data_IF_807523244857
#
_entry.id   IF_807523244857
#
_cell.length_a   1.000
_cell.length_b   1.000
_cell.length_c   1.000
_cell.angle_alpha   90.00
_cell.angle_beta   90.00
_cell.angle_gamma   90.00
#
_symmetry.space_group_name_H-M   'P 1'
#
loop_
_entity.id
_entity.type
_entity.pdbx_description
1 polymer ?
#
# COMPACT_ATOMS: atom_id res chain seq x y z
N UNK A 1 -6.61 -8.07 2.45
CA UNK A 1 -5.70 -7.17 1.72
C UNK A 1 -5.79 -5.56 1.94
N UNK A 2 -4.60 -5.20 1.96
CA UNK A 2 -4.52 -4.01 2.61
C UNK A 2 -4.70 -2.96 1.53
N UNK A 3 -4.84 -2.95 0.18
CA UNK A 3 -5.55 -1.89 -0.43
C UNK A 3 -6.68 -1.50 -0.29
N UNK A 4 -8.14 -2.23 0.24
CA UNK A 4 -8.87 -2.54 0.58
C UNK A 4 -9.63 -1.43 1.58
N UNK A 5 -8.66 -2.09 2.72
CA UNK A 5 -8.30 -1.43 4.05
C UNK A 5 -8.16 0.01 3.98
N UNK A 6 -6.91 0.38 3.01
CA UNK A 6 -6.34 2.19 3.09
C UNK A 6 -7.17 2.85 1.77
N UNK A 7 -8.53 2.40 1.15
CA UNK A 7 -9.09 3.34 0.00
C UNK A 7 -8.20 3.54 -0.96
N UNK A 8 -7.75 2.68 -1.57
CA UNK A 8 -6.94 3.05 -3.01
C UNK A 8 -7.83 2.91 -3.68
N UNK A 9 -7.47 4.03 -4.88
CA UNK A 9 -7.71 4.78 -5.90
C UNK A 9 -8.06 3.34 -7.27
N UNK A 10 -9.00 2.90 -7.36
CA UNK A 10 -9.33 1.93 -8.37
C UNK A 10 -9.27 2.81 -10.11
N UNK A 11 -8.38 1.97 -10.77
CA UNK A 11 -8.45 2.77 -12.30
C UNK A 11 -9.32 2.13 -12.94
N UNK A 12 -10.56 2.66 -13.87
CA UNK A 12 -10.93 1.91 -14.48
C UNK A 12 -9.99 1.34 -15.86
N UNK A 13 -10.23 1.10 -16.83
CA UNK A 13 -9.66 0.54 -18.14
C UNK A 13 -9.57 -0.67 -18.96
N UNK A 14 -9.53 -0.43 -20.32
CA UNK A 14 -9.40 -1.82 -20.99
C UNK A 14 -7.96 -1.84 -21.44
N UNK A 15 -7.31 -3.21 -21.70
CA UNK A 15 -5.78 -2.97 -22.38
C UNK A 15 -4.68 -3.67 -21.27
N UNK A 16 -3.65 -3.86 -21.89
CA UNK A 16 -2.28 -4.34 -21.01
C UNK A 16 -1.67 -3.01 -19.93
N UNK A 17 -1.56 -1.90 -20.69
CA UNK A 17 -1.33 -0.35 -20.16
C UNK A 17 -2.43 0.63 -20.15
N UNK A 18 -2.46 1.04 -19.16
CA UNK A 18 -3.54 2.71 -19.20
C UNK A 18 -2.87 3.79 -18.49
N UNK A 19 -2.88 4.84 -18.99
CA UNK A 19 -2.33 6.03 -18.91
C UNK A 19 -3.11 6.58 -17.90
N UNK A 20 -3.02 6.93 -16.70
CA UNK A 20 -3.78 7.95 -15.71
C UNK A 20 -2.84 9.37 -15.84
N UNK A 21 -3.60 10.62 -16.07
CA UNK A 21 -2.99 11.86 -15.86
C UNK A 21 -2.88 12.01 -14.70
N UNK A 22 -1.89 12.73 -13.95
CA UNK A 22 -1.02 13.33 -12.67
C UNK A 22 -0.95 14.68 -12.83
N UNK A 23 -1.30 15.55 -12.15
CA UNK A 23 -0.71 16.50 -11.61
C UNK A 23 0.77 17.23 -11.89
N UNK A 24 1.30 17.55 -12.32
CA UNK A 24 2.71 17.97 -12.11
C UNK A 24 2.77 19.74 -11.99
N UNK A 25 2.47 20.44 -11.81
CA UNK A 25 2.91 21.61 -11.29
C UNK A 25 2.17 21.43 -10.05
N UNK A 26 3.51 23.03 -8.54
CA UNK A 26 3.24 23.25 -7.68
C UNK A 26 2.40 24.36 -7.60
N UNK A 27 1.81 24.83 -8.43
CA UNK A 27 1.30 26.51 -7.94
C UNK A 27 -0.08 26.28 -9.23
N UNK A 28 -0.98 26.45 -8.60
CA UNK A 28 -2.19 26.41 -9.12
C UNK A 28 -3.30 27.40 -8.60
N UNK A 29 -2.75 28.26 -7.96
CA UNK A 29 -3.46 29.61 -7.22
C UNK A 29 -3.95 30.62 -8.18
N UNK A 30 -5.21 31.09 -7.82
CA UNK A 30 -5.64 32.07 -8.62
C UNK A 30 -4.86 33.40 -8.30
N UNK A 31 -4.42 34.22 -9.03
CA UNK A 31 -4.00 35.43 -8.91
C UNK A 31 -4.94 36.22 -9.41
N UNK A 32 -4.59 37.15 -8.31
CA UNK A 32 -5.76 38.50 -8.16
C UNK A 32 -5.28 39.17 -9.20
N UNK A 33 -6.60 39.57 -9.78
CA UNK A 33 -6.64 40.58 -11.22
C UNK A 33 -7.57 41.39 -11.37
N UNK A 34 -6.66 42.31 -11.23
CA UNK A 34 -7.34 44.19 -11.34
C UNK A 34 -8.21 44.30 -12.09
N UNK A 35 -8.60 45.36 -12.15
CA UNK A 35 -10.12 46.08 -13.01
C UNK A 35 -9.50 45.78 -14.21
N UNK A 36 -10.11 45.40 -15.24
CA UNK A 36 -9.05 45.61 -16.81
C UNK A 36 -8.00 44.90 -16.96
N UNK A 37 -7.29 44.13 -16.68
CA UNK A 37 -6.40 43.46 -16.75
C UNK A 37 -6.38 41.98 -16.99
N UNK A 38 -5.82 41.40 -17.77
CA UNK A 38 -5.78 40.10 -18.64
C UNK A 38 -6.00 39.20 -17.71
N UNK A 39 -7.15 38.18 -17.90
CA UNK A 39 -6.55 37.08 -16.55
C UNK A 39 -5.28 36.07 -16.85
N UNK A 40 -4.75 35.74 -16.05
CA UNK A 40 -3.78 34.89 -15.98
C UNK A 40 -4.09 33.44 -16.56
N UNK A 41 -2.63 33.61 -17.15
CA UNK A 41 -3.02 32.22 -18.15
C UNK A 41 -2.21 30.69 -17.71
N UNK A 42 -2.75 30.44 -16.42
CA UNK A 42 -2.51 28.73 -16.11
C UNK A 42 -2.95 27.68 -16.31
N UNK A 43 -2.11 26.62 -16.48
CA UNK A 43 -2.63 25.62 -17.64
C UNK A 43 -1.75 24.41 -17.20
N UNK A 44 -2.61 23.24 -16.36
CA UNK A 44 -1.48 22.49 -15.69
C UNK A 44 -1.00 21.84 -16.59
N UNK A 45 0.33 21.47 -15.92
CA UNK A 45 1.43 20.43 -16.51
C UNK A 45 0.85 19.05 -16.24
N UNK A 46 -0.17 18.43 -17.67
CA UNK A 46 -0.10 17.11 -17.67
C UNK A 46 0.62 15.79 -17.59
N UNK A 47 0.82 15.38 -16.88
CA UNK A 47 2.20 14.19 -16.25
C UNK A 47 1.16 12.89 -16.54
N UNK A 48 1.77 11.71 -17.22
CA UNK A 48 1.29 10.00 -17.20
C UNK A 48 1.90 9.60 -16.59
N UNK A 49 1.15 8.83 -15.54
CA UNK A 49 1.76 7.36 -15.07
C UNK A 49 1.12 6.40 -15.82
N UNK A 50 2.24 5.56 -16.38
CA UNK A 50 1.75 4.49 -17.26
C UNK A 50 1.40 3.04 -16.41
N UNK A 51 0.55 2.57 -15.91
CA UNK A 51 -0.38 1.47 -15.15
C UNK A 51 0.06 0.54 -16.29
N UNK A 52 0.98 -0.32 -15.92
CA UNK A 52 0.82 -1.72 -17.03
C UNK A 52 0.89 -3.04 -16.03
N UNK A 53 -0.88 -3.77 -16.50
CA UNK A 53 -0.41 -4.83 -15.66
C UNK A 53 0.54 -5.87 -15.66
N UNK A 54 1.24 -6.42 -15.07
CA UNK A 54 1.76 -8.13 -14.45
C UNK A 54 0.98 -8.76 -14.12
N UNK A 55 1.36 -9.76 -15.20
CA UNK A 55 0.98 -11.61 -14.47
C UNK A 55 1.79 -11.71 -13.46
N UNK A 56 0.55 -12.44 -12.54
CA UNK A 56 0.62 -13.31 -11.33
C UNK A 56 0.51 -14.73 -11.82
N UNK A 57 1.09 -15.69 -11.26
CA UNK A 57 0.84 -16.79 -11.38
C UNK A 57 1.38 -17.72 -10.25
N UNK A 58 0.49 -18.98 -10.04
CA UNK A 58 0.54 -20.25 -9.14
C UNK A 58 0.13 -21.34 -9.61
N UNK A 59 0.85 -22.60 -9.32
CA UNK A 59 0.46 -23.84 -9.97
C UNK A 59 0.51 -24.86 -9.20
N UNK A 60 -0.35 -25.70 -8.69
CA UNK A 60 -0.53 -26.19 -7.75
C UNK A 60 -1.20 -28.06 -8.44
N UNK A 61 -0.34 -29.12 -8.25
CA UNK A 61 -0.71 -30.09 -8.72
C UNK A 61 -1.48 -31.47 -7.93
N UNK A 62 -2.46 -31.86 -7.87
CA UNK A 62 -3.08 -32.65 -6.53
C UNK A 62 -2.90 -34.52 -7.04
N UNK A 63 -3.10 -35.52 -7.01
CA UNK A 63 -2.96 -36.38 -7.43
C UNK A 63 -4.79 -36.37 -7.13
N UNK A 64 -5.06 -37.71 -8.18
CA UNK A 64 -6.62 -37.91 -8.23
C UNK A 64 -7.20 -39.24 -7.15
N UNK A 65 -5.93 -39.64 -6.31
CA UNK A 65 -6.62 -40.76 -5.62
C UNK A 65 -6.76 -39.82 -4.24
N UNK A 66 -5.79 -38.64 -4.12
CA UNK A 66 -5.77 -38.12 -3.10
C UNK A 66 -6.92 -37.29 -3.05
N UNK A 67 -7.91 -36.88 -4.20
CA UNK A 67 -8.94 -36.11 -4.50
C UNK A 67 -9.95 -37.15 -4.17
N UNK A 68 -10.05 -38.38 -4.26
CA UNK A 68 -11.10 -39.03 -4.04
C UNK A 68 -11.34 -39.54 -2.67
N UNK A 69 -10.19 -40.09 -1.95
CA UNK A 69 -10.00 -40.79 -0.56
C UNK A 69 -10.17 -39.57 0.29
N UNK A 70 -10.59 -38.10 0.23
CA UNK A 70 -10.36 -36.87 0.99
C UNK A 70 -11.42 -36.50 1.81
N UNK A 71 -11.05 -36.60 3.10
CA UNK A 71 -12.00 -36.29 4.33
C UNK A 71 -11.60 -34.93 4.72
N UNK A 72 -10.20 -34.41 4.48
CA UNK A 72 -9.67 -33.48 5.27
C UNK A 72 -9.85 -31.94 4.86
N UNK A 73 -11.07 -32.08 3.97
CA UNK A 73 -11.10 -30.46 3.35
C UNK A 73 -9.95 -29.54 2.65
N UNK A 74 -9.10 -30.40 2.06
CA UNK A 74 -7.69 -30.43 1.15
C UNK A 74 -7.93 -28.97 0.42
N UNK A 75 -8.93 -29.05 -0.47
CA UNK A 75 -9.49 -28.24 -1.29
C UNK A 75 -9.71 -26.62 -0.35
N UNK A 76 -10.27 -26.88 0.17
CA UNK A 76 -10.90 -25.58 1.46
C UNK A 76 -9.23 -24.83 1.80
N UNK A 77 -8.63 -26.02 2.56
CA UNK A 77 -7.20 -25.67 2.96
C UNK A 77 -6.42 -24.53 1.58
N UNK A 78 -6.36 -25.47 0.32
CA UNK A 78 -6.12 -24.92 -0.78
C UNK A 78 -6.03 -23.30 -0.84
N UNK A 79 -7.56 -23.14 -1.04
CA UNK A 79 -8.29 -21.84 -1.04
C UNK A 79 -7.72 -20.57 -0.43
N UNK A 80 -7.66 -21.21 0.83
CA UNK A 80 -6.67 -20.57 1.90
C UNK A 80 -5.74 -20.13 2.27
N UNK A 81 -4.90 -21.06 1.49
CA UNK A 81 -3.53 -21.00 0.76
C UNK A 81 -3.29 -19.96 -0.08
N UNK A 82 -4.01 -20.14 -1.09
CA UNK A 82 -3.87 -19.03 -2.37
C UNK A 82 -4.16 -17.49 -1.90
N UNK A 83 -5.45 -17.58 -1.51
CA UNK A 83 -5.72 -16.45 -1.09
C UNK A 83 -5.28 -15.58 -0.03
N UNK A 84 -4.48 -16.07 1.07
CA UNK A 84 -3.69 -15.44 1.74
C UNK A 84 -2.18 -15.08 0.68
N UNK A 85 -1.64 -16.20 -0.06
CA UNK A 85 -0.69 -15.68 -0.77
C UNK A 85 -1.02 -14.78 -1.87
N UNK A 86 -2.10 -14.32 -2.58
CA UNK A 86 -2.77 -13.69 -3.38
C UNK A 86 -3.02 -12.18 -2.49
N UNK A 87 -3.42 -11.80 -1.69
CA UNK A 87 -3.19 -10.89 -0.51
C UNK A 87 -2.08 -10.35 -0.10
N UNK A 88 -0.70 -11.29 0.56
CA UNK A 88 0.41 -10.86 0.56
C UNK A 88 1.34 -9.98 -0.88
N UNK A 89 1.03 -10.91 -1.68
CA UNK A 89 1.53 -10.28 -2.90
C UNK A 89 0.83 -8.81 -3.24
N UNK A 90 -0.42 -8.72 -3.24
CA UNK A 90 -0.93 -7.37 -3.29
C UNK A 90 -0.12 -6.29 -2.20
N UNK A 91 0.01 -6.62 -1.20
CA UNK A 91 0.54 -5.92 0.27
C UNK A 91 2.01 -5.72 -0.52
N UNK A 92 2.80 -6.54 -1.28
CA UNK A 92 4.11 -6.23 -1.18
C UNK A 92 4.16 -5.28 -1.92
N UNK A 93 3.60 -5.68 -3.22
CA UNK A 93 3.48 -4.31 -4.91
C UNK A 93 3.04 -3.15 -4.24
N UNK A 94 1.87 -3.12 -3.20
CA UNK A 94 1.29 -1.85 -2.69
C UNK A 94 2.63 -1.11 -2.00
N UNK A 95 3.32 -1.67 -1.19
CA UNK A 95 4.56 -0.92 -0.15
C UNK A 95 5.16 -0.86 -1.25
N UNK A 96 6.07 -1.82 -2.38
CA UNK A 96 7.13 -1.31 -3.07
C UNK A 96 6.56 -0.48 -3.59
N UNK A 97 5.76 -0.02 -4.12
CA UNK A 97 5.37 1.34 -5.52
C UNK A 97 5.49 2.54 -4.47
N UNK A 98 4.84 2.46 -2.95
CA UNK A 98 4.80 4.05 -2.74
C UNK A 98 6.33 4.23 -1.90
N UNK A 99 7.28 2.79 -1.72
CA UNK A 99 8.49 2.55 -1.39
C UNK A 99 9.35 3.63 -2.24
N UNK A 100 9.24 3.07 -3.37
CA UNK A 100 10.14 3.44 -4.37
C UNK A 100 9.33 5.03 -5.08
N UNK A 101 8.30 5.78 -4.97
CA UNK A 101 7.87 6.72 -6.13
C UNK A 101 7.23 7.80 -4.83
N UNK A 102 6.73 7.20 -3.35
CA UNK A 102 6.29 7.87 -2.59
C UNK A 102 7.44 8.91 -2.24
N UNK A 103 7.04 10.04 -1.14
CA UNK A 103 8.57 11.03 -0.94
C UNK A 103 8.92 10.41 0.50
N UNK A 104 10.01 10.95 1.00
CA UNK A 104 10.31 10.72 1.88
C UNK A 104 10.33 11.40 2.82
N UNK A 105 9.37 11.63 3.68
CA UNK A 105 8.54 12.35 4.82
C UNK A 105 9.47 12.76 6.11
N UNK A 106 10.45 11.47 5.86
CA UNK A 106 11.78 11.78 7.14
C UNK A 106 12.85 10.59 6.92
N UNK A 107 14.04 11.30 6.77
CA UNK A 107 15.08 10.32 7.14
C UNK A 107 15.44 10.21 8.79
N UNK A 108 15.49 8.91 9.56
CA UNK A 108 15.69 8.42 11.13
C UNK A 108 16.82 8.84 11.34
N UNK A 109 16.88 9.35 12.65
CA UNK A 109 18.30 9.57 12.73
C UNK A 109 18.62 7.93 13.35
N UNK A 110 18.12 7.56 13.48
CA UNK A 110 18.01 5.52 14.18
C UNK A 110 18.92 5.10 12.61
N UNK A 111 19.66 4.54 12.51
CA UNK A 111 20.21 3.07 11.39
C UNK A 111 18.87 2.11 12.08
N UNK A 112 18.43 2.00 13.14
CA UNK A 112 17.59 0.63 13.55
C UNK A 112 17.04 1.03 14.67
N UNK A 113 16.33 2.20 14.65
CA UNK A 113 15.40 2.43 15.68
C UNK A 113 14.54 3.77 15.22
N UNK A 114 12.89 4.08 15.70
CA UNK A 114 12.61 5.25 15.87
C UNK A 114 12.76 5.94 16.99
N UNK A 115 13.33 7.16 16.78
CA UNK A 115 13.44 8.26 18.05
C UNK A 115 12.05 8.76 18.83
N UNK A 116 12.82 9.06 19.51
CA UNK A 116 11.36 10.27 19.46
C UNK A 116 10.84 11.53 19.22
N UNK A 117 9.88 11.98 18.81
CA UNK A 117 9.27 13.22 18.03
C UNK A 117 9.60 12.83 16.15
N UNK A 118 10.37 12.01 15.69
CA UNK A 118 10.26 11.41 14.55
C UNK A 118 8.68 11.24 13.80
N UNK A 119 8.15 10.11 14.54
CA UNK A 119 6.27 10.00 14.02
C UNK A 119 5.88 11.24 13.74
N UNK A 120 6.27 11.93 14.92
CA UNK A 120 5.43 14.11 14.76
C UNK A 120 5.81 14.44 13.04
N UNK A 121 6.84 14.31 13.21
CA UNK A 121 7.77 15.64 12.53
C UNK A 121 7.56 14.66 11.20
N UNK A 122 6.66 13.20 10.63
CA UNK A 122 6.44 12.74 9.62
C UNK A 122 5.00 13.04 9.31
N UNK A 123 4.02 13.35 10.19
CA UNK A 123 2.42 14.15 9.88
C UNK A 123 2.74 15.45 9.95
N UNK A 124 3.84 16.04 10.68
CA UNK A 124 3.94 17.69 10.34
C UNK A 124 4.61 17.95 9.20
N UNK A 125 4.59 16.88 8.43
CA UNK A 125 5.24 17.78 6.96
C UNK A 125 4.84 18.35 6.27
N UNK A 126 5.16 19.69 5.65
CA UNK A 126 4.60 20.48 5.02
C UNK A 126 4.13 20.52 3.66
N UNK A 127 4.64 19.12 3.29
CA UNK A 127 4.40 18.80 2.04
C UNK A 127 2.85 17.96 1.79
N UNK A 128 3.02 17.42 2.99
CA UNK A 128 1.69 16.37 3.25
C UNK A 128 0.40 17.11 3.36
N UNK A 129 0.79 18.24 4.32
CA UNK A 129 -0.20 19.33 4.85
C UNK A 129 -1.61 19.37 4.06
N UNK A 130 -1.27 19.40 2.76
CA UNK A 130 -2.29 19.91 1.91
C UNK A 130 -3.19 18.67 1.28
N UNK A 131 -2.74 17.51 1.38
CA UNK A 131 -3.70 16.28 1.03
C UNK A 131 -3.78 15.77 2.02
N UNK A 132 -3.87 15.99 3.28
CA UNK A 132 -4.36 15.24 4.64
C UNK A 132 -5.58 15.76 4.87
N UNK A 133 -6.69 14.90 4.44
CA UNK A 133 -8.02 15.16 4.22
C UNK A 133 -9.03 14.63 5.90
N UNK A 134 -10.06 14.77 6.33
CA UNK A 134 -10.72 14.21 7.54
C UNK A 134 -10.90 12.74 6.90
N UNK A 135 -10.44 12.05 5.81
CA UNK A 135 -10.83 10.97 5.13
C UNK A 135 -10.18 9.93 6.09
N UNK A 136 -11.26 8.76 5.73
CA UNK A 136 -10.43 7.44 6.40
C UNK A 136 -9.51 6.65 5.35
N UNK A 137 -9.07 7.31 4.37
CA UNK A 137 -8.25 7.05 3.69
C UNK A 137 -6.53 7.61 4.01
N UNK A 138 -6.78 8.23 4.63
CA UNK A 138 -5.43 8.76 5.68
C UNK A 138 -4.98 7.79 6.64
N UNK A 139 -4.02 7.06 6.18
CA UNK A 139 -3.37 5.89 7.42
C UNK A 139 -2.14 5.73 7.35
N UNK A 140 -1.76 4.98 8.59
CA UNK A 140 -0.17 4.72 8.88
C UNK A 140 -0.45 2.97 8.23
N UNK A 141 1.04 2.64 7.73
CA UNK A 141 1.51 1.11 7.57
C UNK A 141 2.62 0.92 8.11
N UNK A 142 2.54 0.46 8.97
CA UNK A 142 4.32 -0.46 9.52
C UNK A 142 4.18 -2.06 9.66
N UNK A 143 5.07 -2.31 10.73
CA UNK A 143 5.01 -3.59 10.69
C UNK A 143 4.48 -3.65 12.32
N UNK A 144 3.99 -4.89 12.84
CA UNK A 144 3.18 -5.25 14.26
C UNK A 144 4.77 -4.73 15.23
N UNK A 145 5.74 -5.14 15.09
CA UNK A 145 7.11 -5.42 15.84
C UNK A 145 7.85 -4.09 16.05
N UNK A 146 7.37 -2.90 14.73
CA UNK A 146 7.98 -1.40 14.73
C UNK A 146 6.96 -0.72 15.35
N UNK A 147 5.49 -0.91 15.42
CA UNK A 147 4.41 -0.61 16.46
C UNK A 147 4.68 -0.55 17.69
N UNK A 148 5.31 -1.61 18.00
CA UNK A 148 5.11 -1.85 19.86
C UNK A 148 6.56 -0.81 19.99
N UNK A 149 7.73 -0.83 19.23
CA UNK A 149 8.83 -0.48 19.23
C UNK A 149 8.43 1.19 19.49
N UNK A 150 7.10 1.93 18.66
CA UNK A 150 7.16 3.25 19.01
C UNK A 150 6.31 3.26 20.57
N UNK A 151 5.28 2.29 20.56
CA UNK A 151 4.54 2.39 21.84
C UNK A 151 5.70 2.45 23.06
N UNK A 152 6.53 1.58 22.82
CA UNK A 152 7.70 1.49 23.92
C UNK A 152 8.41 2.83 24.23
N UNK A 153 8.32 3.76 23.51
CA UNK A 153 9.17 4.57 23.46
C UNK A 153 8.68 5.52 24.94
N UNK A 154 10.03 6.21 25.50
CA UNK A 154 9.69 6.75 27.29
C UNK A 154 9.91 8.30 26.76
N UNK A 155 8.78 8.87 27.45
CA UNK A 155 9.38 10.24 28.17
C UNK A 155 8.90 10.23 29.51
N UNK A 156 8.26 11.40 29.98
CA UNK A 156 7.95 11.28 31.78
C UNK A 156 6.99 10.83 32.03
N UNK A 157 5.89 10.56 30.66
CA UNK A 157 5.00 9.50 30.84
C UNK A 157 5.47 8.91 29.38
N UNK A 158 4.48 7.32 29.22
CA UNK A 158 4.82 6.85 28.15
C UNK A 158 4.04 7.40 26.51
N UNK A 159 4.53 8.53 25.89
CA UNK A 159 3.71 8.94 25.38
C UNK A 159 2.78 8.57 24.20
N UNK A 160 3.34 7.75 23.57
CA UNK A 160 2.25 6.97 22.84
C UNK A 160 1.43 5.82 23.47
N UNK A 161 2.01 5.14 24.77
CA UNK A 161 1.06 3.98 25.20
C UNK A 161 0.33 4.46 26.17
N UNK A 162 -0.50 5.47 25.82
CA UNK A 162 -2.18 6.38 26.57
C UNK A 162 -2.31 6.88 26.01
N UNK A 163 -2.31 7.32 24.92
CA UNK A 163 -3.44 8.52 24.14
C UNK A 163 -4.84 7.59 24.31
N UNK A 164 -5.57 7.71 24.57
CA UNK A 164 -7.21 6.95 24.38
C UNK A 164 -7.92 7.78 23.29
N UNK A 165 -6.96 7.68 22.15
CA UNK A 165 -7.47 8.50 21.00
C UNK A 165 -9.33 7.53 19.92
N UNK A 166 -10.10 8.33 20.26
CA UNK A 166 -11.60 8.19 19.73
C UNK A 166 -12.04 7.79 18.59
N UNK A 167 -11.03 6.56 18.50
CA UNK A 167 -11.91 5.53 16.97
C UNK A 167 -12.43 4.69 17.36
N UNK A 168 -13.28 4.08 16.46
CA UNK A 168 -14.54 3.28 16.94
C UNK A 168 -13.48 2.10 17.59
N UNK A 169 -14.38 1.60 18.56
CA UNK A 169 -13.75 0.68 19.96
C UNK A 169 -12.76 -0.33 19.16
N UNK A 170 -11.29 -0.87 19.07
CA UNK A 170 -10.48 -1.87 18.61
C UNK A 170 -9.95 -1.38 17.48
N UNK A 171 -9.87 -0.41 16.97
CA UNK A 171 -9.10 0.23 15.81
C UNK A 171 -7.33 0.55 16.57
N UNK A 172 -6.34 0.24 15.80
CA UNK A 172 -5.41 1.10 16.17
C UNK A 172 -5.12 2.07 15.92
N UNK A 173 -4.38 3.32 16.22
CA UNK A 173 -3.96 4.56 15.83
C UNK A 173 -2.94 4.76 16.48
N UNK A 174 -2.18 5.98 16.21
CA UNK A 174 -1.22 6.53 15.79
C UNK A 174 -1.33 8.71 15.30
N UNK A 175 -0.93 8.57 16.48
CA UNK A 175 -1.16 10.52 15.93
C UNK A 175 -2.51 11.04 15.73
N UNK A 176 -3.16 10.24 15.91
CA UNK A 176 -5.13 10.23 15.21
C UNK A 176 -5.39 9.56 14.35
N UNK A 177 -4.69 8.96 13.14
CA UNK A 177 -4.70 8.28 12.06
C UNK A 177 -4.96 7.18 12.54
N UNK A 178 -5.81 5.98 11.37
CA UNK A 178 -5.92 4.61 11.71
C UNK A 178 -4.50 4.26 11.35
N UNK A 179 -4.51 2.65 11.71
CA UNK A 179 -2.53 2.28 11.91
C UNK A 179 -2.80 0.71 11.16
N UNK A 180 -2.86 0.69 10.28
CA UNK A 180 -2.63 -1.14 9.90
C UNK A 180 -1.05 -1.81 9.80
N UNK A 181 -1.47 -2.90 10.02
CA UNK A 181 -0.13 -3.90 9.97
C UNK A 181 0.30 -4.59 8.44
N UNK A 182 1.11 -4.79 8.23
CA UNK A 182 1.78 -5.50 7.06
C UNK A 182 2.92 -5.97 7.13
N UNK A 183 3.19 -7.62 6.63
CA UNK A 183 4.68 -8.29 6.86
C UNK A 183 5.85 -7.78 6.09
N UNK A 184 4.37 -7.36 5.09
CA UNK A 184 5.51 -6.80 3.86
C UNK A 184 6.32 -5.57 4.10
N UNK A 185 5.93 -4.67 5.08
CA UNK A 185 7.37 -3.54 5.47
C UNK A 185 8.31 -4.12 6.02
N UNK A 186 9.42 -3.23 5.84
CA UNK A 186 10.69 -3.62 6.39
C UNK A 186 10.86 -3.48 7.38
N UNK A 187 11.85 -4.59 8.53
CA UNK A 187 12.19 -3.70 9.64
C UNK A 187 13.31 -2.80 9.72
N UNK A 188 13.12 -2.52 11.42
CA UNK A 188 13.92 -1.23 11.40
C UNK A 188 16.04 -2.29 11.10
N UNK A 189 16.23 -1.06 10.01
CA UNK A 189 17.58 -1.71 10.08
C UNK A 189 18.38 -0.62 8.54
N UNK A 190 19.42 -0.49 8.25
CA UNK A 190 20.32 0.40 7.86
C UNK A 190 19.67 0.95 6.43
N UNK A 191 19.05 2.30 6.25
CA UNK A 191 18.47 2.17 4.95
C UNK A 191 16.88 1.59 4.25
N UNK A 192 16.62 1.28 6.15
CA UNK A 192 15.38 0.63 5.58
C UNK A 192 14.07 1.38 5.79
N UNK A 193 13.00 1.09 4.71
CA UNK A 193 11.60 1.99 5.08
C UNK A 193 10.68 1.25 5.96
N UNK A 194 10.48 1.75 7.18
CA UNK A 194 10.01 1.12 8.28
C UNK A 194 8.39 1.86 8.80
N UNK A 195 8.23 2.52 8.21
CA UNK A 195 6.84 3.35 8.45
C UNK A 195 6.46 4.41 7.37
N UNK A 196 5.22 4.07 6.55
CA UNK A 196 4.35 4.66 5.59
C UNK A 196 3.62 5.76 6.27
N UNK A 197 3.26 6.50 5.69
CA UNK A 197 2.35 7.38 5.88
C UNK A 197 1.64 8.50 4.96
N UNK A 198 0.45 8.50 5.07
CA UNK A 198 -0.40 9.94 4.23
C UNK A 198 -1.59 9.07 3.24
N UNK A 199 -2.14 10.26 2.66
CA UNK A 199 -3.53 9.90 1.85
C UNK A 199 -3.12 8.82 0.83
N UNK A 200 -4.19 7.33 0.62
CA UNK A 200 -4.11 6.55 0.27
C UNK A 200 -4.78 6.35 -1.25
N UNK A 201 -5.66 7.40 -0.91
CA UNK A 201 -6.63 8.16 -2.24
C UNK A 201 -5.84 8.21 -3.53
N UNK A 202 -4.27 9.34 -2.88
CA UNK A 202 -3.90 9.28 -4.13
C UNK A 202 -2.48 8.09 -4.97
N UNK A 203 -2.69 6.79 -4.66
CA UNK A 203 -2.30 5.34 -5.01
C UNK A 203 -3.45 4.84 -5.70
N UNK A 204 -3.24 5.01 -6.92
CA UNK A 204 -3.81 3.96 -8.12
C UNK A 204 -3.68 2.76 -7.79
N UNK A 205 -4.55 1.79 -7.67
CA UNK A 205 -4.69 0.33 -7.98
C UNK A 205 -5.51 0.14 -9.59
N UNK A 206 -4.72 -1.17 -10.32
CA UNK A 206 -5.54 -1.54 -11.44
C UNK A 206 -5.36 -3.03 -11.27
N UNK A 207 -6.57 -4.11 -11.93
CA UNK A 207 -6.82 -5.50 -11.78
C UNK A 207 -7.63 -5.88 -12.72
N UNK A 208 -6.89 -6.05 -13.77
CA UNK A 208 -7.62 -7.35 -14.74
C UNK A 208 -6.99 -8.46 -15.59
N UNK A 209 -7.62 -9.30 -15.02
CA UNK A 209 -8.52 -10.28 -14.81
C UNK A 209 -8.19 -10.50 -13.05
N UNK A 210 -9.24 -10.60 -12.49
CA UNK A 210 -9.26 -9.72 -10.90
C UNK A 210 -8.63 -11.13 -10.00
N UNK A 211 -9.11 -12.52 -10.24
CA UNK A 211 -8.48 -14.19 -10.08
C UNK A 211 -9.54 -14.83 -10.75
N UNK A 212 -8.54 -15.67 -11.32
CA UNK A 212 -9.08 -16.59 -12.19
C UNK A 212 -8.11 -18.44 -11.40
N UNK A 213 -9.09 -19.39 -11.84
CA UNK A 213 -8.38 -20.93 -11.66
C UNK A 213 -9.35 -21.50 -13.02
N UNK A 214 -8.11 -22.11 -13.28
CA UNK A 214 -8.00 -22.92 -14.55
C UNK A 214 -7.60 -24.25 -13.76
N UNK A 215 -7.98 -25.31 -13.71
CA UNK A 215 -8.41 -26.43 -13.25
C UNK A 215 -8.41 -27.46 -14.59
N UNK A 216 -6.98 -27.84 -14.86
CA UNK A 216 -6.51 -28.71 -16.18
C UNK A 216 -6.60 -30.36 -15.83
N UNK A 217 -7.26 -30.92 -16.19
CA UNK A 217 -7.61 -32.60 -16.15
C UNK A 217 -6.82 -33.16 -17.20
N UNK A 218 -5.94 -32.73 -17.91
CA UNK A 218 -5.43 -33.12 -19.32
C UNK A 218 -4.07 -33.34 -19.49
N UNK A 219 -2.85 -32.37 -18.67
CA UNK A 219 -1.90 -32.01 -18.59
C UNK A 219 -1.13 -33.15 -18.48
N UNK A 220 -1.50 -34.06 -17.12
CA UNK A 220 -0.83 -34.88 -15.96
C UNK A 220 -1.72 -35.74 -16.05
N UNK A 221 -3.01 -36.33 -17.02
CA UNK A 221 -3.54 -37.57 -16.32
C UNK A 221 -2.68 -38.94 -16.78
N UNK A 222 -1.67 -38.71 -17.54
CA UNK A 222 -0.82 -39.77 -17.53
C UNK A 222 -0.24 -40.31 -15.95
N UNK A 223 -0.30 -39.04 -15.39
CA UNK A 223 0.55 -39.38 -13.76
C UNK A 223 -0.97 -39.73 -12.66
N UNK A 224 -2.38 -39.57 -13.63
CA UNK A 224 -3.44 -39.54 -12.56
C UNK A 224 -3.56 -37.88 -11.48
N UNK A 225 -2.79 -36.86 -11.83
CA UNK A 225 -3.39 -35.77 -11.61
C UNK A 225 -3.81 -34.59 -12.22
N UNK A 226 -3.97 -33.81 -11.44
CA UNK A 226 -5.12 -32.72 -11.81
C UNK A 226 -4.52 -31.30 -11.11
N UNK A 227 -3.82 -30.49 -12.46
CA UNK A 227 -3.23 -29.20 -12.21
C UNK A 227 -4.29 -27.88 -11.65
N UNK A 228 -4.20 -27.02 -10.94
CA UNK A 228 -4.64 -26.07 -10.49
C UNK A 228 -3.71 -24.82 -10.87
N UNK A 229 -4.60 -23.94 -11.97
CA UNK A 229 -3.62 -23.00 -12.34
C UNK A 229 -4.57 -21.55 -12.04
N UNK A 230 -4.10 -21.62 -10.63
CA UNK A 230 -4.26 -19.77 -10.31
C UNK A 230 -3.47 -18.91 -11.19
N UNK A 231 -3.97 -17.32 -11.55
CA UNK A 231 -3.70 -16.34 -11.93
C UNK A 231 -4.55 -14.93 -11.86
N UNK A 232 -3.70 -14.05 -11.87
CA UNK A 232 -3.95 -12.39 -11.38
C UNK A 232 -3.40 -11.81 -12.37
N UNK A 233 -3.84 -10.36 -12.90
CA UNK A 233 -3.01 -9.13 -13.33
C UNK A 233 -3.32 -8.26 -12.13
N UNK A 234 -2.43 -7.48 -11.80
CA UNK A 234 -2.67 -6.17 -10.91
C UNK A 234 -1.31 -5.42 -11.25
N UNK A 235 -1.66 -4.12 -10.59
CA UNK A 235 -0.49 -2.94 -11.11
C UNK A 235 -1.28 -1.98 -9.52
N UNK A 236 0.14 -0.90 -9.40
CA UNK A 236 -0.01 -0.50 -8.46
C UNK A 236 0.39 1.18 -9.05
N UNK A 237 -0.12 2.03 -8.69
CA UNK A 237 0.50 3.04 -9.10
C UNK A 237 0.84 4.85 -8.30
N UNK A 238 1.95 5.60 -7.34
CA UNK A 238 1.41 6.70 -7.62
C UNK A 238 1.25 7.62 -8.44
N UNK A 239 0.26 7.88 -7.46
CA UNK A 239 -0.44 9.28 -8.34
C UNK A 239 -0.26 10.41 -8.10
N UNK A 240 -0.12 11.25 -7.01
CA UNK A 240 0.87 11.97 -6.32
C UNK A 240 2.20 11.81 -4.92
N UNK A 241 3.19 12.03 -5.51
CA UNK A 241 4.18 11.68 -4.72
C UNK A 241 3.96 12.68 -3.56
N UNK A 242 3.97 13.40 -3.01
CA UNK A 242 3.74 14.51 -1.79
C UNK A 242 2.77 13.99 -0.87
N UNK A 243 1.57 13.65 -1.49
CA UNK A 243 0.18 13.00 -0.78
C UNK A 243 0.97 12.37 0.15
N UNK A 244 1.94 11.07 -0.30
CA UNK A 244 1.99 9.64 0.42
C UNK A 244 3.35 9.47 0.38
N UNK A 245 4.19 9.18 1.72
CA UNK A 245 5.50 8.88 1.90
C UNK A 245 5.63 7.87 3.16
N UNK A 246 6.98 7.41 3.29
CA UNK A 246 7.92 6.84 3.77
C UNK A 246 8.97 7.72 4.92
N UNK A 247 8.69 6.83 6.06
CA UNK A 247 10.15 7.20 6.93
C UNK A 247 11.10 6.07 6.68
N UNK A 248 12.30 6.98 6.17
CA UNK A 248 13.79 5.71 5.91
C UNK A 248 14.79 6.22 6.98
N UNK A 249 15.51 4.93 7.51
CA UNK A 249 16.33 5.22 8.40
C UNK A 249 17.55 5.12 8.03
N UNK A 250 18.51 6.23 8.62
CA UNK A 250 20.15 6.94 8.02
C UNK A 250 20.49 5.47 7.16
N UNK A 251 21.43 5.91 6.07
CA UNK A 251 22.18 4.74 5.72
C UNK A 251 23.23 5.23 6.23
N UNK A 252 24.30 4.30 6.38
CA UNK A 252 25.89 4.55 7.28
C UNK A 252 26.36 5.22 6.08
#
# INVERSE_FOLDING_TARGET
>A
MLAAKLGVRRIPGKGASVNVPVDAEDDGEFVSTAEAAATDRDAPALGVKAMTLVKYTKRVELSVELLEDEDSRIMAFLDDFVGRGMAKTHNNLLLTEVGTNGAALLTFAGGAVIADGEPEAMVGNDNLSGYLDDSASVAWVTRSSTHWKIMALKGDARKYAGMPQALPAGQLSLLGYPMHYSNSVATPALGAKSLFFGNWNYVGMREAPGFTVLRDPYSLANKGQIVLHYYFRAVYGVLQAEAIGYGQHAAA
#
